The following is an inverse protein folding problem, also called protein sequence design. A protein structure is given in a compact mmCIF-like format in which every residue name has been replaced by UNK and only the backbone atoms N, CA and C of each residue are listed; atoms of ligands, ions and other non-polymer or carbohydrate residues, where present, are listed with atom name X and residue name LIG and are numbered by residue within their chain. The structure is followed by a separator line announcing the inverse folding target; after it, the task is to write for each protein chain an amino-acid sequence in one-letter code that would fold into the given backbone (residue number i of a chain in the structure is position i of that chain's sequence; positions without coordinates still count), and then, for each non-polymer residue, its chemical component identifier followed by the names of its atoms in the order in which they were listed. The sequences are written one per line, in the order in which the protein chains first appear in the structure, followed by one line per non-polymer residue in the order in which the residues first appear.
data_IF_689387885597
#
_entry.id   IF_689387885597
#
_cell.length_a   1.000
_cell.length_b   1.000
_cell.length_c   1.000
_cell.angle_alpha   90.00
_cell.angle_beta   90.00
_cell.angle_gamma   90.00
#
_symmetry.space_group_name_H-M   'P 1'
#
loop_
_entity.id
_entity.type
_entity.pdbx_description
1 polymer ?
#
# COMPACT_ATOMS: atom_id res chain seq x y z
N UNK A 1 24.93 -19.46 -47.76
CA UNK A 1 23.61 -19.15 -46.52
C UNK A 1 24.03 -17.24 -46.81
N UNK A 2 23.67 -16.24 -47.37
CA UNK A 2 24.01 -14.59 -47.62
C UNK A 2 23.37 -14.23 -46.32
N UNK A 3 24.30 -13.51 -45.96
CA UNK A 3 24.59 -12.84 -44.57
C UNK A 3 23.22 -12.33 -44.34
N UNK A 4 22.29 -12.02 -42.95
CA UNK A 4 21.86 -11.42 -42.58
C UNK A 4 22.21 -9.96 -42.93
N UNK A 5 21.43 -8.97 -43.49
CA UNK A 5 21.20 -7.82 -44.02
C UNK A 5 21.87 -6.81 -42.82
N UNK A 6 22.76 -5.84 -43.10
CA UNK A 6 23.14 -5.02 -42.21
C UNK A 6 21.67 -4.37 -41.39
N UNK A 7 20.72 -3.63 -41.95
CA UNK A 7 19.94 -3.34 -41.64
C UNK A 7 18.73 -4.22 -41.08
N UNK A 8 18.80 -5.43 -41.39
CA UNK A 8 17.97 -6.07 -40.26
C UNK A 8 18.77 -6.09 -38.75
N UNK A 9 19.79 -6.18 -38.54
CA UNK A 9 20.39 -6.06 -37.33
C UNK A 9 20.51 -4.96 -36.77
N UNK A 10 20.26 -3.66 -37.65
CA UNK A 10 19.79 -2.21 -37.34
C UNK A 10 18.60 -1.96 -36.56
N UNK A 11 17.96 -2.69 -36.99
CA UNK A 11 16.08 -2.41 -36.98
C UNK A 11 16.42 -3.61 -35.70
N UNK A 12 16.53 -4.12 -35.27
CA UNK A 12 16.86 -4.94 -34.03
C UNK A 12 17.53 -4.75 -33.02
N UNK A 13 18.06 -3.73 -33.04
CA UNK A 13 19.42 -2.87 -31.99
C UNK A 13 17.86 -1.63 -31.40
N UNK A 14 18.08 -1.12 -32.46
CA UNK A 14 16.79 -0.14 -32.25
C UNK A 14 15.57 -0.25 -31.56
N UNK A 15 14.62 -1.67 -31.80
CA UNK A 15 13.95 -2.36 -31.26
C UNK A 15 14.16 -2.79 -29.54
N UNK A 16 15.36 -3.43 -29.46
CA UNK A 16 15.65 -3.62 -27.93
C UNK A 16 16.06 -2.27 -27.44
N UNK A 17 16.72 -1.40 -27.72
CA UNK A 17 16.93 -0.07 -27.16
C UNK A 17 15.55 0.83 -26.52
N UNK A 18 14.42 0.53 -27.57
CA UNK A 18 12.99 1.13 -27.51
C UNK A 18 12.67 0.40 -26.19
N UNK A 19 12.51 -1.07 -26.23
CA UNK A 19 12.05 -1.54 -25.37
C UNK A 19 12.78 -1.25 -23.95
N UNK A 20 14.15 -1.17 -23.76
CA UNK A 20 14.85 -0.71 -22.87
C UNK A 20 14.28 0.29 -22.47
N UNK A 21 13.96 1.62 -23.06
CA UNK A 21 13.49 2.97 -22.72
C UNK A 21 12.44 2.96 -21.45
N UNK A 22 11.29 2.23 -22.67
CA UNK A 22 10.12 2.01 -22.04
C UNK A 22 10.13 1.43 -20.80
N UNK A 23 11.00 -0.40 -20.49
CA UNK A 23 10.85 -0.44 -19.49
C UNK A 23 11.54 0.52 -18.08
N UNK A 24 12.98 1.24 -18.31
CA UNK A 24 13.28 2.57 -17.61
C UNK A 24 12.45 3.05 -17.10
N UNK A 25 11.55 3.83 -18.37
CA UNK A 25 10.31 4.86 -18.12
C UNK A 25 9.26 4.03 -16.91
N UNK A 26 9.00 2.94 -17.24
CA UNK A 26 7.87 2.45 -16.71
C UNK A 26 8.54 2.34 -15.24
N UNK A 27 9.19 1.95 -14.84
CA UNK A 27 10.00 1.81 -13.47
C UNK A 27 10.37 3.18 -12.80
N UNK A 28 10.71 3.98 -13.79
CA UNK A 28 10.81 5.70 -12.97
C UNK A 28 9.09 5.75 -12.55
N UNK A 29 8.25 5.39 -13.27
CA UNK A 29 6.85 6.13 -13.09
C UNK A 29 6.32 5.31 -11.85
N UNK A 30 6.42 3.61 -12.20
CA UNK A 30 5.72 2.75 -11.06
C UNK A 30 7.20 1.88 -10.60
N UNK A 31 7.69 2.81 -9.22
CA UNK A 31 9.14 2.17 -9.12
C UNK A 31 8.41 0.85 -8.31
N UNK A 32 8.80 -0.52 -7.96
CA UNK A 32 8.70 -1.62 -7.84
C UNK A 32 7.05 -2.08 -7.65
N UNK A 33 6.43 -1.87 -9.03
CA UNK A 33 5.10 -2.05 -9.25
C UNK A 33 5.22 -3.38 -9.65
N UNK A 34 5.13 -4.73 -8.75
CA UNK A 34 4.52 -5.99 -9.19
C UNK A 34 3.14 -5.90 -9.27
N UNK A 35 2.03 -4.65 -10.41
CA UNK A 35 0.93 -5.08 -10.58
C UNK A 35 0.09 -6.42 -10.89
N UNK A 36 -1.03 -6.54 -10.72
CA UNK A 36 -1.57 -7.92 -10.75
C UNK A 36 -1.07 -8.40 -12.17
N UNK A 37 -0.96 -7.60 -13.06
CA UNK A 37 -0.49 -7.76 -14.41
C UNK A 37 0.98 -8.65 -14.89
N UNK A 38 1.51 -8.45 -14.23
CA UNK A 38 3.18 -8.28 -13.55
C UNK A 38 3.16 -9.64 -13.05
N UNK A 39 2.13 -9.71 -11.60
CA UNK A 39 1.88 -10.76 -11.08
C UNK A 39 1.49 -12.01 -11.88
N UNK A 40 0.25 -11.82 -12.25
CA UNK A 40 -0.43 -12.70 -13.46
C UNK A 40 0.59 -13.53 -14.47
N UNK A 41 1.57 -12.48 -15.20
CA UNK A 41 2.56 -12.65 -16.35
C UNK A 41 3.95 -14.39 -15.45
N UNK A 42 3.86 -13.62 -14.14
CA UNK A 42 4.95 -14.41 -13.38
C UNK A 42 4.09 -15.67 -12.75
N UNK A 43 3.06 -15.92 -12.40
CA UNK A 43 2.58 -17.03 -12.47
C UNK A 43 2.86 -18.07 -13.80
N UNK A 44 2.22 -17.74 -14.88
CA UNK A 44 2.30 -18.24 -15.85
C UNK A 44 3.70 -18.75 -16.72
N UNK A 45 4.76 -17.94 -15.75
CA UNK A 45 6.40 -18.32 -16.16
C UNK A 45 6.43 -19.12 -15.03
N UNK A 46 6.28 -19.37 -13.87
CA UNK A 46 6.28 -20.67 -13.00
C UNK A 46 5.59 -21.53 -13.21
N UNK A 47 4.66 -21.84 -13.89
CA UNK A 47 4.29 -23.27 -14.51
C UNK A 47 4.60 -23.75 -15.89
N UNK A 48 6.10 -22.86 -16.42
CA UNK A 48 7.02 -23.21 -17.15
C UNK A 48 8.26 -24.53 -16.52
N UNK A 49 8.53 -26.01 -16.76
CA UNK A 49 9.11 -26.55 -15.87
C UNK A 49 10.62 -26.16 -16.13
N UNK A 50 10.77 -24.95 -15.58
CA UNK A 50 12.06 -24.38 -15.19
C UNK A 50 12.90 -24.93 -14.28
N UNK A 51 14.39 -25.14 -13.79
CA UNK A 51 14.85 -24.78 -12.66
C UNK A 51 14.63 -24.14 -11.70
N UNK A 52 14.30 -24.74 -10.68
CA UNK A 52 14.64 -23.90 -9.16
C UNK A 52 15.33 -22.60 -9.51
N UNK A 53 16.76 -22.73 -9.70
CA UNK A 53 17.13 -22.11 -10.02
C UNK A 53 17.40 -20.59 -10.87
N UNK A 54 16.76 -21.11 -12.05
CA UNK A 54 16.11 -19.85 -12.83
C UNK A 54 14.55 -19.49 -12.99
N UNK A 55 14.71 -19.29 -11.83
CA UNK A 55 12.98 -19.16 -11.37
C UNK A 55 12.83 -18.25 -10.46
N UNK A 56 12.99 -16.57 -11.22
CA UNK A 56 12.83 -15.50 -10.68
C UNK A 56 12.17 -15.53 -9.29
N UNK A 57 12.19 -14.81 -7.44
CA UNK A 57 11.90 -14.92 -6.62
C UNK A 57 11.25 -13.53 -6.66
N UNK A 58 9.35 -13.52 -6.94
CA UNK A 58 8.81 -12.40 -6.47
C UNK A 58 7.42 -12.55 -5.27
N UNK A 59 8.44 -12.23 -3.94
CA UNK A 59 7.37 -12.72 -3.12
C UNK A 59 6.43 -11.52 -2.95
N UNK A 60 6.27 -10.50 -3.71
CA UNK A 60 5.49 -9.89 -2.99
C UNK A 60 4.43 -10.32 -4.29
N UNK A 61 4.14 -11.32 -5.01
CA UNK A 61 3.23 -11.50 -5.87
C UNK A 61 2.32 -13.04 -5.40
N UNK A 62 3.24 -13.73 -4.41
CA UNK A 62 2.52 -14.19 -3.26
C UNK A 62 2.06 -14.07 -2.10
N UNK A 63 1.71 -12.54 -1.88
CA UNK A 63 0.64 -12.19 -0.77
C UNK A 63 -0.67 -12.07 -1.30
N UNK A 64 -1.50 -12.89 -0.47
CA UNK A 64 -3.27 -13.01 -0.49
C UNK A 64 -3.33 -12.48 0.35
N UNK A 65 -3.47 -11.27 0.01
CA UNK A 65 -4.35 -10.41 1.49
C UNK A 65 -5.85 -10.83 2.21
N UNK A 66 -5.50 -11.21 3.31
CA UNK A 66 -6.94 -11.36 3.91
C UNK A 66 -6.81 -10.33 4.90
N UNK A 67 -8.59 -9.67 4.35
CA UNK A 67 -8.93 -9.32 5.47
C UNK A 67 -9.28 -9.70 6.46
N UNK A 68 -9.12 -8.87 7.84
CA UNK A 68 -9.27 -9.41 9.70
C UNK A 68 -10.37 -8.18 9.91
N UNK A 69 -11.03 -9.36 10.21
CA UNK A 69 -12.36 -8.63 10.86
C UNK A 69 -12.42 -8.54 12.79
N UNK A 70 -12.56 -6.96 13.04
CA UNK A 70 -11.72 -6.97 14.82
C UNK A 70 -12.71 -6.58 15.44
N UNK A 71 -13.38 -6.53 16.62
CA UNK A 71 -14.60 -6.09 16.90
C UNK A 71 -13.51 -5.64 18.33
N UNK A 72 -13.89 -4.05 18.45
CA UNK A 72 -13.15 -3.43 19.72
C UNK A 72 -13.87 -3.15 20.42
N UNK A 73 -13.63 -3.05 22.04
CA UNK A 73 -14.49 -2.83 22.94
C UNK A 73 -13.47 -1.74 23.66
N UNK A 74 -13.19 -0.47 23.96
CA UNK A 74 -12.51 0.64 23.95
C UNK A 74 -13.05 0.44 25.47
N UNK A 75 -12.02 0.70 26.44
CA UNK A 75 -12.29 0.97 28.06
C UNK A 75 -12.36 2.60 27.84
N UNK A 76 -11.46 3.29 26.64
CA UNK A 76 -11.17 4.63 27.05
C UNK A 76 -10.79 5.25 25.81
N UNK A 77 -10.80 6.20 25.32
CA UNK A 77 -10.84 6.93 24.52
C UNK A 77 -9.03 7.21 24.12
N UNK A 78 -8.28 7.43 25.09
CA UNK A 78 -7.10 7.05 24.37
C UNK A 78 -6.49 5.84 23.60
N UNK A 79 -6.95 4.67 24.91
CA UNK A 79 -7.01 3.30 23.99
C UNK A 79 -7.41 2.75 23.04
N UNK A 80 -8.52 3.29 22.06
CA UNK A 80 -9.10 3.54 20.67
C UNK A 80 -8.29 3.98 20.14
N UNK A 81 -7.72 5.61 19.93
CA UNK A 81 -6.80 6.33 19.25
C UNK A 81 -5.80 5.25 19.09
N UNK A 82 -4.76 4.53 20.50
CA UNK A 82 -3.61 4.07 20.25
C UNK A 82 -3.63 2.77 19.53
N UNK A 83 -5.03 1.85 19.27
CA UNK A 83 -5.76 0.49 18.73
C UNK A 83 -5.47 0.74 17.41
N UNK A 84 -6.29 2.18 16.88
CA UNK A 84 -6.52 2.53 15.56
C UNK A 84 -4.99 2.62 14.74
N UNK A 85 -4.89 3.39 15.59
CA UNK A 85 -3.06 3.73 15.35
C UNK A 85 -2.26 2.37 14.81
N UNK A 86 -2.06 1.73 15.53
CA UNK A 86 -1.75 0.36 15.45
C UNK A 86 -1.96 -0.54 14.21
N UNK A 87 -3.08 -0.63 14.01
CA UNK A 87 -3.59 -1.22 12.84
C UNK A 87 -3.47 -0.48 11.66
N UNK A 88 -3.54 0.81 11.44
CA UNK A 88 -3.42 1.61 10.53
C UNK A 88 -1.60 1.09 9.94
N UNK A 89 -1.18 1.19 11.34
CA UNK A 89 0.34 0.67 11.13
C UNK A 89 0.66 -0.39 11.14
N UNK A 90 0.21 -1.96 11.38
CA UNK A 90 0.25 -3.14 11.16
C UNK A 90 -0.20 -3.46 9.84
N UNK A 91 -1.39 -2.67 9.57
CA UNK A 91 -1.52 -2.80 7.68
C UNK A 91 -0.46 -2.37 7.10
N UNK A 92 0.41 -1.53 7.43
CA UNK A 92 1.39 -0.66 6.34
C UNK A 92 2.59 -1.56 6.54
N UNK A 93 3.03 -1.92 7.76
CA UNK A 93 4.03 -2.52 7.85
C UNK A 93 3.85 -4.53 7.24
N UNK A 94 2.99 -4.90 7.96
CA UNK A 94 3.08 -6.35 7.78
C UNK A 94 2.15 -6.94 6.67
N UNK A 95 1.09 -6.14 6.30
CA UNK A 95 0.38 -6.49 5.22
C UNK A 95 0.58 -5.95 3.74
N UNK A 96 0.94 -5.00 3.65
CA UNK A 96 1.96 -4.32 2.56
C UNK A 96 3.20 -4.08 2.29
N UNK A 97 4.15 -5.03 3.50
CA UNK A 97 5.26 -4.38 3.21
C UNK A 97 5.59 -3.37 3.13
N UNK A 98 5.37 -2.26 3.72
CA UNK A 98 5.79 -0.96 3.77
C UNK A 98 5.63 -0.30 2.02
N UNK A 99 4.28 -0.58 1.98
CA UNK A 99 3.71 -0.16 0.49
C UNK A 99 4.19 -0.54 -0.83
N UNK A 100 5.18 -2.50 -0.67
CA UNK A 100 5.93 -2.58 -1.41
C UNK A 100 4.68 -4.00 -2.24
N UNK A 101 3.49 -3.90 -1.81
CA UNK A 101 2.41 -4.92 -2.38
C UNK A 101 1.69 -3.47 -3.64
N UNK A 102 1.85 -5.01 -4.88
CA UNK A 102 0.98 -4.32 -6.04
C UNK A 102 -0.69 -3.82 -5.71
N UNK A 103 -1.25 -4.63 -4.87
CA UNK A 103 -2.35 -4.64 -5.47
C UNK A 103 -3.33 -3.78 -4.19
N UNK A 104 -4.29 -3.18 -4.20
CA UNK A 104 -5.04 -2.84 -3.37
C UNK A 104 -5.96 -4.07 -2.66
N UNK A 105 -6.31 -3.63 -1.27
CA UNK A 105 -6.92 -4.15 -0.52
C UNK A 105 -7.59 -4.30 0.83
N UNK A 106 -8.17 -4.55 1.32
CA UNK A 106 -8.94 -4.34 3.03
C UNK A 106 -7.92 -4.97 4.19
N UNK A 107 -7.02 -4.18 4.66
CA UNK A 107 -6.76 -4.78 5.50
C UNK A 107 -7.26 -5.38 6.88
N UNK A 108 -8.18 -4.50 7.22
CA UNK A 108 -8.93 -4.45 8.30
C UNK A 108 -10.11 -3.86 8.59
N UNK A 109 -10.84 -4.89 8.57
CA UNK A 109 -12.83 -3.79 9.23
C UNK A 109 -12.98 -3.87 10.87
N UNK A 110 -13.00 -2.60 11.09
CA UNK A 110 -13.13 -2.74 12.90
C UNK A 110 -14.32 -2.12 13.23
N UNK A 111 -15.23 -3.17 13.85
CA UNK A 111 -16.33 -2.50 14.02
C UNK A 111 -15.81 -2.32 15.90
N UNK A 112 -16.55 -1.05 16.01
CA UNK A 112 -16.02 -0.46 17.48
C UNK A 112 -17.17 -0.44 18.37
N UNK A 113 -17.83 -0.96 19.47
CA UNK A 113 -18.91 -0.70 20.14
C UNK A 113 -18.71 -0.13 21.71
N UNK A 114 -19.25 0.96 21.45
CA UNK A 114 -19.47 2.25 22.62
C UNK A 114 -18.22 2.97 22.20
N UNK A 115 -18.27 4.06 21.49
CA UNK A 115 -17.38 5.09 21.11
C UNK A 115 -16.96 5.84 22.32
N UNK A 116 -16.09 6.02 23.10
CA UNK A 116 -15.86 7.05 24.12
C UNK A 116 -15.97 8.20 24.24
N UNK A 117 -15.53 8.89 22.73
CA UNK A 117 -15.40 10.24 22.84
C UNK A 117 -15.00 10.00 20.97
N UNK A 118 -15.49 11.19 20.41
CA UNK A 118 -15.48 11.84 18.95
C UNK A 118 -14.00 11.78 19.26
N UNK A 119 -13.27 10.85 17.68
CA UNK A 119 -12.02 11.12 17.69
C UNK A 119 -12.24 11.45 15.56
N UNK A 120 -10.95 11.88 15.16
CA UNK A 120 -10.65 12.44 13.53
C UNK A 120 -9.25 11.81 13.08
N UNK A 121 -8.94 12.19 12.14
CA UNK A 121 -7.39 12.04 11.59
C UNK A 121 -6.42 12.71 12.36
N UNK A 122 -6.18 13.65 12.98
CA UNK A 122 -5.16 14.47 13.82
C UNK A 122 -5.02 13.83 15.02
N UNK A 123 -6.03 13.36 15.85
CA UNK A 123 -6.31 12.18 16.81
C UNK A 123 -5.05 10.92 16.66
N UNK A 124 -5.47 10.42 15.74
CA UNK A 124 -4.71 9.08 15.37
C UNK A 124 -3.16 9.48 14.59
N UNK A 125 -2.80 10.85 14.16
CA UNK A 125 -1.87 11.09 13.43
C UNK A 125 -0.93 11.07 14.59
N UNK A 126 -1.50 12.00 15.89
CA UNK A 126 -0.67 12.40 17.43
C UNK A 126 0.06 11.42 17.37
N UNK A 127 -0.69 9.92 17.64
CA UNK A 127 -0.26 8.90 18.31
C UNK A 127 0.76 8.02 17.17
N UNK A 128 0.54 7.81 15.96
CA UNK A 128 1.51 7.75 15.18
C UNK A 128 2.84 8.36 15.21
N UNK A 129 2.96 9.79 15.08
CA UNK A 129 3.55 10.67 15.91
C UNK A 129 4.75 10.32 17.62
N UNK A 130 3.61 10.16 18.18
CA UNK A 130 4.14 9.69 19.83
C UNK A 130 5.01 8.73 19.90
N UNK A 131 4.59 7.58 18.69
CA UNK A 131 5.25 6.27 18.46
C UNK A 131 6.22 5.82 17.63
N UNK A 132 6.43 7.28 16.96
CA UNK A 132 7.55 7.33 15.85
C UNK A 132 7.60 7.02 15.01
N UNK A 133 6.23 6.96 14.13
CA UNK A 133 6.01 5.87 13.06
C UNK A 133 6.10 7.17 11.40
N UNK A 134 6.54 7.95 11.14
CA UNK A 134 5.79 9.38 11.06
C UNK A 134 7.07 8.93 10.12
N UNK A 135 8.46 8.53 10.64
CA UNK A 135 9.30 8.27 9.39
C UNK A 135 8.85 7.00 8.86
N UNK A 136 8.14 6.18 8.72
CA UNK A 136 7.71 5.35 7.62
C UNK A 136 6.35 5.57 7.20
N UNK A 137 5.57 5.56 7.90
CA UNK A 137 4.19 6.09 8.05
C UNK A 137 4.03 7.69 7.22
N UNK A 138 4.25 7.99 6.67
CA UNK A 138 4.25 10.40 7.03
C UNK A 138 2.89 10.31 6.38
N UNK A 139 2.10 11.37 7.11
CA UNK A 139 0.50 11.79 7.10
C UNK A 139 1.31 13.67 7.28
N UNK A 140 1.64 14.10 6.50
CA UNK A 140 2.10 15.49 6.27
C UNK A 140 0.29 16.42 6.23
N UNK A 141 -0.73 16.05 5.81
CA UNK A 141 -1.82 16.96 5.34
C UNK A 141 -3.26 16.30 5.89
N UNK A 142 -3.69 16.88 6.97
CA UNK A 142 -4.85 16.33 7.40
C UNK A 142 -6.45 16.58 6.67
N UNK A 143 -6.22 15.25 5.71
CA UNK A 143 -7.46 15.35 5.18
C UNK A 143 -8.85 16.14 5.41
N UNK A 144 -8.97 15.88 6.57
CA UNK A 144 -10.45 16.65 7.50
C UNK A 144 -10.01 18.02 7.83
N UNK A 145 -9.21 18.36 8.19
CA UNK A 145 -9.07 20.02 8.51
C UNK A 145 -8.46 20.69 7.43
N UNK A 146 -7.75 20.24 6.31
CA UNK A 146 -7.52 20.78 5.20
C UNK A 146 -6.51 21.36 5.77
N UNK A 147 -5.17 20.76 6.65
CA UNK A 147 -4.32 21.19 7.80
C UNK A 147 -2.86 20.37 7.25
N UNK A 148 -1.51 21.36 6.83
CA UNK A 148 -0.59 20.40 7.05
C UNK A 148 -0.23 20.28 8.40
N UNK A 149 0.72 19.15 8.60
CA UNK A 149 0.78 18.54 9.44
C UNK A 149 2.30 17.75 9.93
N UNK A 150 3.04 17.88 11.08
CA UNK A 150 4.39 17.69 11.01
C UNK A 150 4.75 16.41 11.47
N UNK A 151 4.14 15.54 10.34
CA UNK A 151 4.70 13.84 10.09
C UNK A 151 5.23 13.40 9.13
N UNK A 152 6.64 13.80 8.77
CA UNK A 152 6.57 13.83 7.34
C UNK A 152 6.88 14.33 6.31
N UNK A 153 7.03 13.96 4.92
CA UNK A 153 7.10 14.98 3.36
C UNK A 153 6.24 14.65 2.45
N UNK A 154 5.03 13.21 2.68
CA UNK A 154 4.09 12.75 1.97
C UNK A 154 2.75 12.83 3.11
N UNK A 155 1.84 12.23 2.39
CA UNK A 155 0.89 12.10 2.28
C UNK A 155 0.42 10.66 2.42
N UNK A 156 0.39 9.45 3.32
CA UNK A 156 0.27 8.41 3.29
C UNK A 156 -0.97 7.57 3.39
N UNK A 157 -1.23 9.13 4.05
CA UNK A 157 -2.54 7.99 5.10
C UNK A 157 -3.79 9.69 4.47
N UNK A 158 -4.61 8.95 3.68
CA UNK A 158 -5.91 9.28 2.98
C UNK A 158 -7.35 8.81 4.24
N UNK A 159 -8.04 9.78 4.97
CA UNK A 159 -9.11 9.82 5.73
C UNK A 159 -10.14 10.19 5.06
N UNK A 160 -11.22 9.21 5.13
CA UNK A 160 -12.52 9.60 4.54
C UNK A 160 -13.77 9.10 5.06
N UNK A 161 -14.89 9.94 5.20
CA UNK A 161 -16.03 9.68 6.23
C UNK A 161 -16.03 10.09 7.51
N UNK A 162 -15.02 11.13 8.11
CA UNK A 162 -15.41 12.25 8.41
C UNK A 162 -14.87 11.91 10.37
N UNK A 163 -15.25 12.19 10.94
CA UNK A 163 -14.87 12.12 12.33
C UNK A 163 -16.14 10.58 13.22
N UNK A 164 -15.36 9.94 13.55
CA UNK A 164 -15.73 8.69 14.42
C UNK A 164 -16.91 9.10 15.36
N UNK A 165 -17.87 9.43 15.60
CA UNK A 165 -19.19 9.67 15.89
C UNK A 165 -19.45 8.48 17.41
N UNK A 166 -20.12 9.12 18.74
CA UNK A 166 -20.39 8.60 19.53
C UNK A 166 -20.72 6.98 19.34
N UNK A 167 -21.42 7.15 19.00
CA UNK A 167 -22.32 5.34 18.14
C UNK A 167 -21.06 4.30 17.58
N UNK A 168 -21.69 2.70 17.97
CA UNK A 168 -21.17 2.24 17.56
C UNK A 168 -21.14 2.26 15.57
N UNK A 169 -19.82 1.99 15.34
CA UNK A 169 -19.23 2.75 14.00
C UNK A 169 -18.37 1.65 13.83
N UNK A 170 -18.50 1.06 11.92
CA UNK A 170 -17.21 0.68 11.65
C UNK A 170 -16.15 1.58 10.75
N UNK A 171 -15.07 0.97 11.51
CA UNK A 171 -13.72 1.62 10.36
C UNK A 171 -13.15 0.75 9.58
N UNK A 172 -12.95 1.09 8.21
CA UNK A 172 -12.48 0.51 7.00
C UNK A 172 -10.83 0.79 6.80
N UNK A 173 -9.80 0.04 7.39
CA UNK A 173 -8.30 -0.02 6.82
C UNK A 173 -8.25 -0.51 5.50
N UNK A 174 -8.28 0.04 4.64
CA UNK A 174 -7.86 -0.49 3.13
C UNK A 174 -6.09 0.29 2.76
N UNK A 175 -5.57 -0.46 2.19
CA UNK A 175 -4.71 -0.09 1.21
C UNK A 175 -4.89 0.28 -0.33
N UNK A 176 -3.89 1.46 -0.57
CA UNK A 176 -3.99 1.57 -2.03
C UNK A 176 -2.77 1.21 -2.75
N UNK A 177 -2.84 0.35 -3.75
CA UNK A 177 -1.43 0.13 -4.26
C UNK A 177 -1.54 1.39 -5.48
N UNK A 178 -2.26 2.04 -5.94
CA UNK A 178 -2.32 2.87 -7.20
C UNK A 178 -1.40 4.35 -6.55
N UNK A 179 -1.91 4.51 -5.18
CA UNK A 179 -1.36 5.74 -4.57
C UNK A 179 -0.45 5.90 -3.78
N UNK A 180 -0.05 4.22 -3.59
CA UNK A 180 0.56 4.02 -2.23
C UNK A 180 0.66 4.39 -1.01
N UNK A 181 -0.68 4.37 -0.76
CA UNK A 181 -1.10 4.90 1.05
C UNK A 181 -2.11 3.96 1.36
N UNK A 182 -2.62 4.13 2.74
CA UNK A 182 -3.46 3.83 3.65
C UNK A 182 -4.95 4.90 3.48
N UNK A 183 -5.77 4.45 3.09
CA UNK A 183 -7.30 4.88 3.12
C UNK A 183 -8.57 4.48 4.36
N UNK A 184 -8.68 4.96 5.36
CA UNK A 184 -9.02 4.86 6.53
C UNK A 184 -11.16 5.50 6.58
N UNK A 185 -11.51 4.96 6.02
CA UNK A 185 -12.93 5.04 5.98
C UNK A 185 -13.57 5.08 7.52
N UNK A 186 -14.82 5.66 7.69
CA UNK A 186 -15.44 5.64 9.04
C UNK A 186 -17.03 5.89 8.47
#
# INVERSE_FOLDING_TARGET
MKGMSFKLVADVLIALVGVWIILTAMNMFLPNYTGPAICKLYQIILVIPLPQSLKPSVSQCNITPTKENVILRPTSSSDLRVKIADYVWTCWKEKTNSGKVGISFQCYEILIKNVPSEFGEKEITDVLKSKGYCSFLENNLLDLENQAYDCGKQNKIYWTGGRVNLNDTSVFINYNSFFHRIEVAV
#
